data_IF_194647745997
#
_entry.id   IF_194647745997
#
_cell.length_a   1.000
_cell.length_b   1.000
_cell.length_c   1.000
_cell.angle_alpha   90.00
_cell.angle_beta   90.00
_cell.angle_gamma   90.00
#
_symmetry.space_group_name_H-M   'P 1'
#
loop_
_entity.id
_entity.type
_entity.pdbx_description
1 polymer ?
#
# COMPACT_ATOMS: atom_id res chain seq x y z
N UNK A 1 -14.54 -4.85 2.55
CA UNK A 1 -13.03 -5.59 3.33
C UNK A 1 -12.70 -4.95 4.09
N UNK A 2 -12.21 -5.41 5.84
CA UNK A 2 -11.48 -4.53 6.41
C UNK A 2 -10.24 -4.93 6.35
N UNK A 3 -9.12 -4.54 6.83
CA UNK A 3 -7.42 -4.66 6.71
C UNK A 3 -7.21 -4.94 8.13
N UNK A 4 -7.06 -6.21 8.36
CA UNK A 4 -6.54 -6.45 9.35
C UNK A 4 -5.02 -6.16 10.14
N UNK A 5 -5.31 -5.59 11.57
CA UNK A 5 -4.02 -5.14 11.86
C UNK A 5 -2.47 -5.78 12.39
N UNK A 6 -0.98 -5.71 11.45
CA UNK A 6 -0.02 -6.78 11.67
C UNK A 6 0.92 -5.92 12.51
N UNK A 7 1.53 -6.29 13.71
CA UNK A 7 2.38 -6.14 14.40
C UNK A 7 3.43 -7.03 14.01
N UNK A 8 4.49 -6.08 13.37
CA UNK A 8 5.60 -6.75 13.40
C UNK A 8 6.71 -6.63 14.59
N UNK A 9 7.75 -7.87 14.01
CA UNK A 9 8.62 -8.07 15.14
C UNK A 9 9.81 -7.52 14.13
N UNK A 10 10.58 -6.46 14.94
CA UNK A 10 11.24 -5.31 14.22
C UNK A 10 13.08 -5.83 15.03
N UNK A 11 13.96 -6.10 14.79
CA UNK A 11 15.00 -6.59 15.17
C UNK A 11 15.65 -5.51 15.90
N UNK A 12 16.53 -5.14 16.99
CA UNK A 12 16.96 -3.64 17.60
C UNK A 12 18.23 -2.91 16.86
N UNK A 13 18.44 -3.33 15.57
CA UNK A 13 19.20 -2.93 15.24
C UNK A 13 18.45 -1.77 13.97
N UNK A 14 17.79 -2.95 13.58
CA UNK A 14 16.75 -1.89 12.71
C UNK A 14 15.58 -0.68 13.60
N UNK A 15 15.20 -1.05 14.60
CA UNK A 15 14.82 -0.37 15.38
C UNK A 15 15.38 1.68 15.67
N UNK A 16 16.71 1.46 16.17
CA UNK A 16 16.91 2.56 15.83
C UNK A 16 17.68 3.44 14.65
N UNK A 17 16.90 2.63 13.88
CA UNK A 17 16.83 3.94 12.52
C UNK A 17 15.47 4.00 12.36
N UNK A 18 14.66 3.95 12.72
CA UNK A 18 13.32 3.86 12.41
C UNK A 18 12.85 5.26 13.42
N UNK A 19 12.00 6.39 12.81
CA UNK A 19 11.23 7.40 13.89
C UNK A 19 10.10 6.70 14.76
N UNK A 20 10.31 7.00 15.46
CA UNK A 20 9.60 6.99 16.80
C UNK A 20 8.11 6.56 16.58
N UNK A 21 7.57 7.56 15.91
CA UNK A 21 6.27 7.27 15.61
C UNK A 21 5.86 6.14 14.36
N UNK A 22 6.72 5.85 14.03
CA UNK A 22 6.98 4.86 12.62
C UNK A 22 6.73 3.77 13.84
N UNK A 23 7.80 3.65 14.60
CA UNK A 23 8.24 2.19 15.03
C UNK A 23 7.06 1.93 16.08
N UNK A 24 6.30 2.84 16.87
CA UNK A 24 4.93 2.53 17.43
C UNK A 24 3.73 1.84 16.72
N UNK A 25 3.84 2.85 15.20
CA UNK A 25 2.76 2.08 14.32
C UNK A 25 2.75 0.84 13.81
N UNK A 26 4.41 0.04 13.17
CA UNK A 26 4.30 -0.91 13.38
C UNK A 26 4.41 -2.24 14.70
N UNK A 27 4.89 -2.19 15.75
CA UNK A 27 5.18 -2.65 16.72
C UNK A 27 4.31 -2.55 17.82
N UNK A 28 3.63 -1.46 17.82
CA UNK A 28 2.75 -1.41 18.71
C UNK A 28 0.86 -1.03 18.20
N UNK A 29 0.85 -0.73 17.57
CA UNK A 29 -0.15 0.27 17.13
C UNK A 29 -0.97 -1.46 15.97
N UNK A 30 0.11 -1.69 14.90
CA UNK A 30 -0.06 -2.53 14.12
C UNK A 30 -0.35 -1.85 12.69
N UNK A 31 -0.08 -2.36 11.75
CA UNK A 31 -0.44 -1.58 10.61
C UNK A 31 -1.20 -2.35 9.80
N UNK A 32 -2.34 -2.14 9.04
CA UNK A 32 -3.42 -2.21 8.52
C UNK A 32 -2.47 -2.87 7.25
N UNK A 33 -3.17 -4.51 6.83
CA UNK A 33 -2.77 -5.43 6.14
C UNK A 33 -3.51 -5.85 5.29
N UNK A 34 -3.43 -6.43 4.25
CA UNK A 34 -4.52 -7.57 3.34
C UNK A 34 -3.50 -8.91 3.10
N UNK A 35 -4.30 -9.96 4.17
CA UNK A 35 -2.77 -10.80 4.47
C UNK A 35 -2.79 -12.15 3.09
N UNK A 36 -4.36 -11.88 2.27
CA UNK A 36 -4.10 -13.06 1.02
C UNK A 36 -3.85 -11.69 0.23
N UNK A 37 -3.55 -10.52 -0.10
CA UNK A 37 -3.45 -10.33 -1.25
C UNK A 37 -2.16 -9.28 -2.14
N UNK A 38 -1.23 -9.89 -2.37
CA UNK A 38 -0.31 -9.02 -2.83
C UNK A 38 -0.70 -7.39 -3.25
N UNK A 39 -0.24 -6.77 -3.20
CA UNK A 39 1.08 -6.32 -2.62
C UNK A 39 1.18 -5.96 -1.21
N UNK A 40 -0.17 -6.39 -0.47
CA UNK A 40 -0.56 -5.62 0.60
C UNK A 40 -0.06 -6.93 2.37
N UNK A 41 0.24 -8.15 1.76
CA UNK A 41 0.34 -8.77 2.80
C UNK A 41 1.69 -8.40 3.16
N UNK A 42 1.69 -8.77 4.81
CA UNK A 42 3.01 -8.56 5.57
C UNK A 42 3.88 -9.62 5.05
N UNK A 43 5.17 -8.70 5.17
CA UNK A 43 6.90 -9.32 5.80
C UNK A 43 6.37 -10.34 7.03
N UNK A 44 7.19 -11.53 6.97
CA UNK A 44 7.30 -12.07 8.73
C UNK A 44 8.28 -11.32 9.41
N UNK A 45 9.82 -11.29 8.22
CA UNK A 45 10.82 -10.82 8.97
C UNK A 45 11.52 -9.54 8.19
N UNK A 46 10.78 -8.39 8.68
CA UNK A 46 10.94 -6.97 7.77
C UNK A 46 12.72 -6.86 7.82
N UNK A 47 13.33 -7.04 6.57
CA UNK A 47 14.87 -6.52 6.56
C UNK A 47 14.83 -5.19 5.65
N UNK A 48 16.30 -4.34 5.91
CA UNK A 48 16.05 -3.49 5.18
C UNK A 48 17.09 -3.19 4.08
N UNK A 49 16.64 -3.24 2.75
CA UNK A 49 16.98 -3.60 1.62
C UNK A 49 17.39 -2.02 0.70
N UNK A 50 18.83 -1.28 0.62
CA UNK A 50 19.02 -0.10 0.43
C UNK A 50 18.70 0.54 1.38
N UNK A 51 17.71 1.74 1.25
CA UNK A 51 16.94 2.38 1.77
C UNK A 51 15.66 1.86 2.51
N UNK A 52 15.57 1.39 2.24
CA UNK A 52 13.84 0.31 2.69
C UNK A 52 13.97 -0.65 3.48
N UNK A 53 13.10 -0.68 4.61
CA UNK A 53 12.38 -1.65 5.41
C UNK A 53 11.31 -2.21 4.74
N UNK A 54 11.57 -3.34 4.48
CA UNK A 54 10.20 -4.10 3.15
C UNK A 54 9.45 -4.30 4.81
N UNK A 55 8.09 -4.03 4.26
CA UNK A 55 6.91 -4.49 5.39
C UNK A 55 6.45 -5.34 4.17
N UNK A 56 5.62 -5.41 3.50
CA UNK A 56 4.72 -5.93 2.78
C UNK A 56 4.77 -6.36 1.02
N UNK A 57 4.13 -7.24 1.07
CA UNK A 57 4.42 -8.07 -0.39
C UNK A 57 5.25 -9.00 -0.95
N UNK A 58 5.63 -8.98 -2.22
CA UNK A 58 6.49 -10.13 -2.81
C UNK A 58 7.23 -9.83 -3.30
N UNK A 59 8.48 -10.46 -3.60
CA UNK A 59 9.82 -9.70 -4.04
C UNK A 59 9.96 -10.25 -5.73
N UNK A 60 8.51 -11.01 -6.00
CA UNK A 60 8.29 -11.22 -6.74
C UNK A 60 7.20 -10.44 -8.00
N UNK A 61 6.67 -9.86 -7.39
CA UNK A 61 5.56 -8.81 -8.13
C UNK A 61 5.67 -7.32 -7.55
N UNK A 62 5.60 -7.10 -6.11
CA UNK A 62 6.22 -5.52 -5.67
C UNK A 62 5.88 -5.84 -4.17
N UNK A 63 6.86 -5.07 -3.89
CA UNK A 63 7.12 -4.93 -1.80
C UNK A 63 7.23 -3.32 -1.89
N UNK A 64 6.52 -3.30 -0.63
CA UNK A 64 6.03 -1.80 0.15
C UNK A 64 7.14 -1.88 1.26
N UNK A 65 7.61 -0.54 1.27
CA UNK A 65 8.78 -0.65 1.93
C UNK A 65 8.64 0.81 2.76
N UNK A 66 9.10 1.31 4.01
CA UNK A 66 9.82 2.45 4.57
C UNK A 66 11.08 2.73 4.14
N UNK A 67 11.10 4.06 3.45
CA UNK A 67 12.72 4.72 3.56
C UNK A 67 12.45 4.79 4.83
N UNK A 68 13.72 4.25 5.26
CA UNK A 68 14.49 4.49 6.66
C UNK A 68 14.78 6.08 6.64
N UNK A 69 15.31 6.66 5.56
CA UNK A 69 15.59 8.17 6.03
C UNK A 69 15.51 9.29 5.42
N UNK A 70 14.31 8.80 4.95
CA UNK A 70 13.17 9.81 4.76
C UNK A 70 11.79 10.19 5.44
N UNK A 71 11.37 8.47 5.50
CA UNK A 71 10.19 8.46 6.57
C UNK A 71 8.98 8.10 5.67
N UNK A 72 9.47 8.20 4.00
CA UNK A 72 8.04 7.90 3.07
C UNK A 72 7.76 6.65 2.45
N UNK A 73 6.77 5.90 2.57
CA UNK A 73 6.80 4.78 1.40
C UNK A 73 7.04 4.69 0.26
N UNK A 74 7.17 3.78 -0.29
CA UNK A 74 7.95 3.59 -1.29
C UNK A 74 7.33 2.08 -2.33
N UNK A 75 7.43 1.81 -3.56
CA UNK A 75 7.11 0.67 -3.58
C UNK A 75 8.45 0.02 -4.91
N UNK A 76 8.71 -1.44 -4.39
CA UNK A 76 9.51 -1.41 -5.18
C UNK A 76 9.25 -3.25 -6.07
N UNK A 77 9.55 -2.35 -6.91
CA UNK A 77 9.22 -3.68 -8.65
C UNK A 77 10.79 -4.24 -8.95
N UNK A 78 10.41 -5.91 -9.25
CA UNK A 78 12.06 -6.28 -9.37
C UNK A 78 12.71 -5.69 -10.56
N UNK A 79 11.63 -4.78 -11.18
CA UNK A 79 12.25 -4.68 -12.95
C UNK A 79 12.30 -3.12 -13.30
N UNK A 80 12.23 -1.96 -12.14
CA UNK A 80 12.02 -1.15 -12.31
C UNK A 80 12.21 0.02 -10.91
N UNK A 81 12.72 1.16 -10.86
CA UNK A 81 13.74 1.78 -9.96
C UNK A 81 11.97 2.15 -8.69
N UNK A 82 12.56 2.39 -7.76
CA UNK A 82 11.63 2.53 -6.81
C UNK A 82 10.26 3.82 -7.10
N UNK A 83 8.93 3.28 -7.10
CA UNK A 83 8.29 4.65 -6.78
C UNK A 83 7.80 5.10 -5.58
N UNK A 84 7.01 6.31 -5.77
CA UNK A 84 6.57 6.61 -4.80
C UNK A 84 4.84 6.24 -3.89
N UNK A 85 4.73 5.67 -3.14
CA UNK A 85 3.39 5.27 -2.15
C UNK A 85 2.92 6.77 -1.76
N UNK A 86 3.52 6.93 -0.85
CA UNK A 86 3.05 8.25 0.89
C UNK A 86 4.14 8.65 1.55
N UNK A 87 3.81 9.87 1.29
CA UNK A 87 4.30 10.99 2.30
C UNK A 87 4.94 10.13 3.68
N UNK A 88 4.13 9.40 4.61
CA UNK A 88 4.32 8.81 5.52
C UNK A 88 3.59 7.77 5.52
N UNK A 89 4.03 6.29 6.69
CA UNK A 89 3.70 5.39 6.74
C UNK A 89 2.40 5.57 7.49
N UNK A 90 2.20 6.56 8.29
CA UNK A 90 0.78 6.75 8.80
C UNK A 90 -0.23 7.10 7.60
N UNK A 91 0.10 7.84 6.77
CA UNK A 91 -0.74 8.15 5.42
C UNK A 91 -0.49 6.97 4.39
N UNK A 92 0.12 6.08 4.48
CA UNK A 92 0.27 4.81 3.96
C UNK A 92 -1.14 4.12 4.62
N UNK A 93 -0.95 3.79 6.27
CA UNK A 93 -1.90 3.27 7.03
C UNK A 93 -3.50 3.57 6.27
N UNK A 94 -3.54 5.25 6.28
CA UNK A 94 -5.11 5.46 5.84
C UNK A 94 -5.22 5.14 4.37
N UNK A 95 -4.35 5.29 3.70
CA UNK A 95 -4.76 4.53 2.55
C UNK A 95 -4.74 3.77 2.32
N UNK A 96 -4.56 2.45 2.37
CA UNK A 96 -5.08 1.07 2.46
C UNK A 96 -6.01 0.85 3.20
N UNK A 97 -6.34 1.29 4.56
CA UNK A 97 -7.57 1.75 5.23
C UNK A 97 -9.21 1.78 3.98
N UNK A 98 -8.49 2.83 2.77
CA UNK A 98 -9.39 3.76 2.35
C UNK A 98 -9.58 2.83 0.71
N UNK A 99 -8.66 2.04 0.41
CA UNK A 99 -8.71 1.06 -0.28
C UNK A 99 -9.64 -0.34 -0.16
N UNK A 100 -9.38 -0.57 1.28
CA UNK A 100 -9.67 -2.05 1.08
C UNK A 100 -11.57 -1.84 1.83
N UNK A 101 -11.82 -0.78 2.18
CA UNK A 101 -13.35 -0.30 2.41
C UNK A 101 -13.97 -0.25 0.99
N UNK A 102 -13.51 -0.01 -0.31
CA UNK A 102 -13.81 -0.40 -1.36
C UNK A 102 -13.99 -1.86 -2.15
N UNK A 103 -13.29 -2.26 -1.20
CA UNK A 103 -13.30 -3.84 -1.96
C UNK A 103 -14.54 -4.66 -1.67
N UNK A 104 -14.82 -5.55 -2.97
CA UNK A 104 -14.44 -5.53 -4.12
C UNK A 104 -14.48 -4.90 -5.16
N UNK A 105 -13.89 -4.40 -5.72
CA UNK A 105 -14.15 -3.70 -6.93
C UNK A 105 -14.53 -4.16 -8.14
N UNK A 106 -15.68 -3.74 -8.01
CA UNK A 106 -16.95 -4.92 -8.93
C UNK A 106 -17.16 -4.12 -10.29
N UNK A 107 -17.07 -4.72 -11.80
CA UNK A 107 -17.80 -4.21 -12.68
C UNK A 107 -19.62 -4.23 -12.88
N UNK A 108 -20.23 -3.46 -13.31
CA UNK A 108 -21.62 -4.15 -13.65
C UNK A 108 -21.64 -4.22 -14.93
N UNK A 109 -22.29 -5.57 -15.55
CA UNK A 109 -22.31 -5.37 -17.11
C UNK A 109 -23.17 -4.41 -17.60
N UNK A 110 -24.37 -4.05 -16.88
CA UNK A 110 -25.18 -2.70 -17.73
C UNK A 110 -24.48 -1.37 -17.36
N UNK A 111 -23.25 -1.42 -16.52
CA UNK A 111 -23.28 0.11 -16.35
C UNK A 111 -21.31 0.12 -17.03
N UNK A 112 -20.78 -0.93 -17.72
CA UNK A 112 -19.59 -1.32 -18.06
C UNK A 112 -19.42 -0.49 -19.26
N UNK A 113 -18.20 0.06 -19.28
CA UNK A 113 -17.07 0.73 -18.32
C UNK A 113 -16.89 1.84 -17.27
N UNK A 114 -18.00 2.22 -17.30
CA UNK A 114 -18.36 3.94 -16.65
C UNK A 114 -18.48 3.70 -15.18
N UNK A 115 -18.72 2.21 -14.92
CA UNK A 115 -19.08 1.96 -13.54
C UNK A 115 -17.51 1.82 -12.54
N UNK A 116 -16.78 1.03 -13.10
CA UNK A 116 -15.34 0.49 -12.76
C UNK A 116 -14.76 1.84 -12.76
N UNK A 117 -14.78 2.80 -14.13
CA UNK A 117 -13.84 3.85 -14.18
C UNK A 117 -14.76 4.74 -12.82
N UNK A 118 -15.67 5.00 -12.54
CA UNK A 118 -16.33 5.81 -11.17
C UNK A 118 -15.88 5.37 -10.16
N UNK A 119 -15.32 3.98 -9.61
CA UNK A 119 -14.89 3.65 -8.91
C UNK A 119 -13.13 3.50 -8.70
N UNK A 120 -13.03 3.38 -9.70
CA UNK A 120 -11.34 3.77 -9.51
C UNK A 120 -11.39 5.15 -9.63
N UNK A 121 -12.07 6.57 -10.09
CA UNK A 121 -11.74 7.87 -9.52
C UNK A 121 -12.46 7.67 -8.33
N UNK A 122 -13.14 7.31 -7.94
CA UNK A 122 -13.24 7.66 -6.15
C UNK A 122 -12.00 7.55 -5.64
N UNK A 123 -11.62 6.28 -5.62
CA UNK A 123 -10.40 5.94 -5.11
C UNK A 123 -9.49 6.85 -5.00
N UNK A 124 -9.04 7.90 -6.22
CA UNK A 124 -8.04 8.24 -6.71
C UNK A 124 -8.30 9.53 -5.59
N UNK A 125 -9.56 9.71 -5.51
CA UNK A 125 -9.95 11.22 -5.00
C UNK A 125 -9.59 10.75 -3.32
N UNK A 126 -10.31 9.87 -2.77
CA UNK A 126 -9.77 9.90 -1.41
C UNK A 126 -8.72 9.19 -1.15
N UNK A 127 -7.56 8.87 -1.62
CA UNK A 127 -6.09 8.89 -1.66
C UNK A 127 -5.53 10.19 -1.42
N UNK A 128 -6.31 10.76 -3.06
CA UNK A 128 -5.49 12.31 -2.74
C UNK A 128 -6.01 12.90 -1.60
N UNK A 129 -6.98 13.46 -0.81
CA UNK A 129 -7.52 14.05 0.15
C UNK A 129 -7.03 13.35 1.52
N UNK A 130 -6.19 12.30 1.46
CA UNK A 130 -5.29 11.50 3.00
C UNK A 130 -4.14 12.23 2.51
N UNK A 131 -3.08 12.12 0.92
CA UNK A 131 -2.32 12.22 0.73
C UNK A 131 -2.14 12.70 -0.95
N UNK A 132 -2.03 14.15 -1.12
CA UNK A 132 -2.04 14.62 -2.27
C UNK A 132 -1.12 14.28 -3.06
N UNK A 133 0.39 13.67 -2.59
CA UNK A 133 1.43 13.89 -3.32
C UNK A 133 1.43 11.65 -3.91
N UNK A 134 0.34 11.12 -3.49
CA UNK A 134 0.39 9.60 -3.29
C UNK A 134 -0.35 9.77 -4.69
N UNK A 135 -1.52 10.29 -5.85
CA UNK A 135 -2.11 10.51 -6.89
C UNK A 135 -1.40 11.13 -7.74
N UNK A 136 0.01 11.19 -7.97
CA UNK A 136 1.27 11.32 -9.39
C UNK A 136 0.99 10.42 -10.24
N UNK A 137 1.93 11.40 -11.23
CA UNK A 137 2.26 10.01 -12.15
C UNK A 137 3.20 9.05 -11.97
N UNK A 138 2.65 8.02 -12.36
CA UNK A 138 4.00 7.27 -11.86
C UNK A 138 3.81 6.91 -10.44
N UNK A 139 3.05 6.74 -9.49
CA UNK A 139 2.79 6.74 -8.31
C UNK A 139 2.32 5.33 -7.83
N UNK A 140 2.52 4.36 -7.25
CA UNK A 140 1.81 3.15 -6.71
C UNK A 140 0.61 3.49 -6.83
N UNK A 141 -0.51 4.17 -6.10
CA UNK A 141 -1.43 4.37 -5.92
C UNK A 141 -2.54 4.68 -7.11
N UNK A 142 -1.90 5.34 -8.19
CA UNK A 142 -1.97 5.27 -8.91
C UNK A 142 -2.54 4.44 -9.98
N UNK A 143 -1.07 3.17 -10.36
CA UNK A 143 -0.92 2.37 -10.75
C UNK A 143 -1.96 1.10 -9.92
N UNK A 144 -2.38 1.07 -8.49
CA UNK A 144 -3.12 0.73 -8.12
C UNK A 144 -4.71 0.65 -8.94
N UNK A 145 -5.13 1.82 -8.94
CA UNK A 145 -6.70 2.65 -9.53
C UNK A 145 -6.38 1.89 -10.95
N UNK A 146 -5.52 1.91 -12.09
CA UNK A 146 -5.23 1.03 -13.39
C UNK A 146 -5.83 -0.34 -12.83
N UNK A 147 -5.23 -0.84 -12.01
CA UNK A 147 -5.97 -2.56 -11.63
C UNK A 147 -7.04 -2.43 -11.11
N UNK A 148 -7.50 -1.48 -10.74
CA UNK A 148 -8.76 -1.79 -10.29
C UNK A 148 -10.08 -1.77 -11.83
N UNK A 149 -9.39 -0.53 -12.46
CA UNK A 149 -10.22 -0.59 -13.47
C UNK A 149 -9.90 -1.90 -14.88
N UNK A 150 -8.88 -2.48 -14.69
CA UNK A 150 -8.43 -4.28 -15.40
C UNK A 150 -9.16 -5.10 -14.28
N UNK A 151 -9.86 -4.67 -13.70
CA UNK A 151 -10.65 -6.10 -12.40
C UNK A 151 -9.76 -6.95 -12.25
N UNK A 152 -8.77 -6.55 -11.38
CA UNK A 152 -7.67 -7.06 -10.34
C UNK A 152 -8.09 -7.03 -9.18
N UNK A 153 -8.97 -6.42 -9.04
CA UNK A 153 -9.72 -6.07 -7.38
C UNK A 153 -11.02 -6.70 -7.24
N UNK A 154 -11.71 -7.52 -8.89
CA UNK A 154 -13.09 -7.89 -8.58
C UNK A 154 -13.45 -9.06 -7.67
N UNK A 155 -14.20 -9.34 -7.64
CA UNK A 155 -14.71 -10.70 -6.96
C UNK A 155 -14.80 -11.76 -7.58
N UNK A 156 -14.93 -11.59 -9.12
CA UNK A 156 -14.37 -12.82 -9.89
C UNK A 156 -13.33 -13.01 -10.21
N UNK A 157 -12.88 -14.06 -10.16
CA UNK A 157 -11.22 -15.05 -10.46
C UNK A 157 -11.67 -15.30 -12.05
#
# INVERSE_FOLDING_TARGET
MHPTRHRFTISPEIQGRIAGGDLRLLVSSGLPVLEDAAPFSPISDPKIVGQFLLLCGSPRVVQLGLNVETGEVGAIWPWAPPCFANSSLSLYADSITAFAEGLPYDADEEGYPDNILAQADGLRRRIARIDPSAIGDNTFWNEISWDVVNGEWSSED
#
